data_IF_017737466602
#
_entry.id   IF_017737466602
#
_cell.length_a   1.000
_cell.length_b   1.000
_cell.length_c   1.000
_cell.angle_alpha   90.00
_cell.angle_beta   90.00
_cell.angle_gamma   90.00
#
_symmetry.space_group_name_H-M   'P 1'
#
loop_
_entity.id
_entity.type
_entity.pdbx_description
1 polymer ?
#
# COMPACT_ATOMS: atom_id res chain seq x y z
N UNK A 1 -7.26 -17.44 -29.47
CA UNK A 1 -8.10 -16.01 -28.58
C UNK A 1 -8.69 -17.31 -27.03
N UNK A 2 -8.45 -18.33 -26.69
CA UNK A 2 -8.51 -19.06 -25.38
C UNK A 2 -7.22 -18.82 -24.64
N UNK A 3 -5.93 -18.38 -25.10
CA UNK A 3 -4.81 -18.17 -24.11
C UNK A 3 -5.34 -16.91 -23.42
N UNK A 4 -5.58 -15.53 -24.12
CA UNK A 4 -5.97 -14.51 -23.45
C UNK A 4 -7.00 -14.77 -22.48
N UNK A 5 -7.77 -15.37 -22.41
CA UNK A 5 -8.79 -15.16 -21.28
C UNK A 5 -8.28 -15.97 -19.98
N UNK A 6 -7.02 -16.63 -20.24
CA UNK A 6 -6.15 -17.66 -18.92
C UNK A 6 -5.38 -16.23 -18.25
N UNK A 7 -4.63 -15.48 -19.47
CA UNK A 7 -3.83 -14.41 -19.03
C UNK A 7 -4.63 -13.52 -18.39
N UNK A 8 -5.73 -13.04 -18.73
CA UNK A 8 -6.63 -12.36 -17.93
C UNK A 8 -6.78 -12.62 -16.44
N UNK A 9 -7.48 -13.98 -16.47
CA UNK A 9 -7.77 -14.24 -14.93
C UNK A 9 -6.49 -14.61 -14.38
N UNK A 10 -5.56 -15.25 -14.76
CA UNK A 10 -3.96 -15.27 -14.04
C UNK A 10 -3.58 -13.58 -13.23
N UNK A 11 -3.68 -12.72 -14.05
CA UNK A 11 -3.31 -11.26 -14.09
C UNK A 11 -4.12 -11.02 -12.28
N UNK A 12 -4.83 -11.05 -12.39
CA UNK A 12 -6.34 -10.64 -10.90
C UNK A 12 -6.18 -11.47 -9.82
N UNK A 13 -4.87 -12.59 -9.37
CA UNK A 13 -4.76 -12.93 -8.39
C UNK A 13 -3.72 -12.31 -7.82
N UNK A 14 -2.85 -11.58 -8.42
CA UNK A 14 -1.52 -11.09 -7.76
C UNK A 14 -1.35 -9.89 -6.78
N UNK A 15 -2.91 -9.28 -6.54
CA UNK A 15 -3.26 -8.05 -5.75
C UNK A 15 -2.50 -8.38 -4.35
N UNK A 16 -2.05 -9.36 -3.94
CA UNK A 16 -1.83 -9.34 -2.23
C UNK A 16 -1.12 -8.41 -1.78
N UNK A 17 -1.89 -7.47 -1.49
CA UNK A 17 -1.54 -6.42 -0.34
C UNK A 17 -0.96 -6.98 1.11
N UNK A 18 0.53 -6.97 0.42
CA UNK A 18 1.53 -6.77 1.91
C UNK A 18 1.44 -5.83 2.80
N UNK A 19 0.65 -5.54 3.90
CA UNK A 19 1.06 -4.27 4.41
C UNK A 19 1.93 -4.48 5.41
N UNK A 20 2.69 -3.69 5.20
CA UNK A 20 4.07 -3.35 6.43
C UNK A 20 4.01 -2.29 6.91
N UNK A 21 3.59 -2.36 8.15
CA UNK A 21 3.45 -1.02 9.11
C UNK A 21 5.15 -0.55 10.05
N UNK A 22 5.60 0.44 10.29
CA UNK A 22 6.74 0.68 10.77
C UNK A 22 6.45 1.53 11.98
N UNK A 23 7.15 1.02 13.30
CA UNK A 23 7.15 1.74 14.25
C UNK A 23 8.59 2.55 14.33
N UNK A 24 8.14 3.78 14.62
CA UNK A 24 9.51 4.52 14.40
C UNK A 24 9.48 5.27 16.33
N UNK A 25 10.73 4.74 17.29
CA UNK A 25 11.09 5.05 18.48
C UNK A 25 11.84 6.67 18.12
N UNK A 26 11.55 7.48 18.92
CA UNK A 26 12.75 8.60 18.82
C UNK A 26 12.80 8.74 20.26
N UNK A 27 14.70 9.13 20.70
CA UNK A 27 15.17 9.44 21.80
C UNK A 27 15.73 10.75 21.75
N UNK A 28 15.46 11.62 22.18
CA UNK A 28 15.98 12.94 22.29
C UNK A 28 16.26 13.23 20.25
N UNK A 29 17.78 13.40 20.37
CA UNK A 29 18.40 13.86 18.47
C UNK A 29 18.18 12.29 18.02
N UNK A 30 17.65 11.23 18.00
CA UNK A 30 18.10 9.80 17.72
C UNK A 30 16.94 9.45 17.06
N UNK A 31 16.36 8.94 16.10
CA UNK A 31 15.38 7.72 15.96
C UNK A 31 15.85 6.45 15.19
N UNK A 32 15.00 5.45 15.31
CA UNK A 32 15.22 3.71 15.06
C UNK A 32 13.79 3.69 14.83
N UNK A 33 13.60 2.72 13.22
CA UNK A 33 12.45 2.65 12.66
C UNK A 33 12.43 0.85 12.14
N UNK A 34 11.16 0.34 12.87
CA UNK A 34 11.62 -0.89 13.18
C UNK A 34 10.15 -1.46 12.43
N UNK A 35 10.30 -2.63 11.53
CA UNK A 35 9.04 -3.15 11.16
C UNK A 35 7.78 -4.25 12.21
N UNK A 36 6.63 -4.27 12.15
CA UNK A 36 6.10 -4.58 12.82
C UNK A 36 5.56 -6.05 11.88
N UNK A 37 5.69 -7.12 11.77
CA UNK A 37 5.61 -8.06 11.21
C UNK A 37 4.30 -8.55 11.63
N UNK A 38 3.35 -8.70 12.48
CA UNK A 38 2.13 -8.94 12.83
C UNK A 38 1.44 -8.32 13.27
N UNK A 39 2.20 -7.62 14.35
CA UNK A 39 1.43 -6.68 15.80
C UNK A 39 0.80 -4.86 14.66
N UNK A 40 -0.32 -4.90 14.25
CA UNK A 40 -0.76 -3.40 14.25
C UNK A 40 -0.14 -2.26 15.13
N UNK A 41 -0.31 -1.21 15.00
CA UNK A 41 0.11 0.35 15.41
C UNK A 41 -0.25 0.00 16.59
N UNK A 42 -1.04 -0.42 17.42
CA UNK A 42 -1.28 -0.40 18.57
C UNK A 42 -0.22 -0.78 19.77
N UNK A 43 0.69 -1.76 19.49
CA UNK A 43 1.70 -2.54 20.27
C UNK A 43 3.18 -1.74 19.95
N UNK A 44 2.70 -0.61 19.01
CA UNK A 44 4.29 0.89 18.69
C UNK A 44 3.68 1.78 20.37
N UNK A 45 4.40 1.17 21.61
CA UNK A 45 4.50 1.91 22.60
C UNK A 45 5.62 2.19 23.23
N UNK A 46 6.37 3.05 24.15
CA UNK A 46 7.18 3.68 24.56
C UNK A 46 7.98 2.54 24.94
N UNK A 47 6.97 1.41 26.35
CA UNK A 47 7.87 0.11 26.45
C UNK A 47 7.99 -0.48 25.61
N UNK A 48 7.19 -1.01 24.47
CA UNK A 48 7.56 -1.74 23.68
C UNK A 48 9.42 -1.14 22.86
N UNK A 49 9.52 -0.05 22.88
CA UNK A 49 10.82 0.38 22.25
C UNK A 49 12.28 0.32 23.46
N UNK A 50 11.54 0.36 24.81
CA UNK A 50 12.37 0.51 25.74
C UNK A 50 13.24 -1.26 25.41
N UNK A 51 11.95 -1.98 25.73
CA UNK A 51 12.44 -3.64 25.63
C UNK A 51 13.34 -4.29 24.48
N UNK A 52 13.70 -3.28 23.38
CA UNK A 52 14.49 -3.70 22.62
C UNK A 52 15.74 -3.30 22.86
N UNK A 53 15.94 -2.75 24.05
CA UNK A 53 17.78 -2.47 24.78
C UNK A 53 18.20 -1.69 23.43
N UNK A 54 17.66 -0.62 23.05
CA UNK A 54 18.49 -0.04 22.02
C UNK A 54 20.04 0.65 23.33
N UNK A 55 21.08 1.04 22.34
CA UNK A 55 22.22 1.65 23.13
C UNK A 55 21.66 2.61 23.95
N UNK A 56 20.96 3.80 22.45
CA UNK A 56 21.29 5.01 22.36
C UNK A 56 19.83 5.10 23.40
N UNK A 57 18.61 4.74 23.41
CA UNK A 57 17.62 4.87 24.25
C UNK A 57 17.69 4.27 25.81
N UNK A 58 18.45 3.32 26.01
CA UNK A 58 18.78 3.06 27.81
C UNK A 58 19.09 3.58 28.74
N UNK A 59 19.39 5.44 28.78
CA UNK A 59 19.89 5.81 29.72
C UNK A 59 18.36 6.95 29.69
N UNK A 60 17.47 7.29 28.86
CA UNK A 60 16.02 7.59 28.98
C UNK A 60 15.05 7.27 29.37
N UNK A 61 14.30 7.67 30.37
CA UNK A 61 13.22 6.98 30.96
C UNK A 61 11.94 7.44 30.11
N UNK A 62 10.86 6.60 30.41
CA UNK A 62 9.66 6.80 29.82
C UNK A 62 9.15 8.00 28.98
N UNK A 63 9.41 9.08 29.74
CA UNK A 63 9.02 10.00 29.56
C UNK A 63 9.50 11.26 28.16
N UNK A 64 10.60 10.64 27.92
CA UNK A 64 11.98 11.28 27.01
C UNK A 64 11.08 10.53 25.69
N UNK A 65 10.79 9.06 25.58
CA UNK A 65 10.81 8.46 24.42
C UNK A 65 9.44 8.72 23.63
N UNK A 66 9.58 9.15 22.29
CA UNK A 66 8.54 9.68 21.81
C UNK A 66 8.24 8.42 20.59
N UNK A 67 7.05 8.22 20.38
CA UNK A 67 6.77 6.62 19.67
C UNK A 67 6.54 6.93 18.57
N UNK A 68 5.95 6.96 17.54
CA UNK A 68 5.14 7.43 16.23
C UNK A 68 5.13 6.39 15.06
N UNK A 69 3.60 5.90 15.07
CA UNK A 69 3.87 4.98 14.18
C UNK A 69 3.56 5.73 12.98
N UNK A 70 4.20 4.47 11.70
CA UNK A 70 4.22 4.97 10.42
C UNK A 70 3.52 4.09 9.62
N UNK A 71 2.18 4.03 8.93
CA UNK A 71 1.70 3.26 7.85
C UNK A 71 2.68 3.31 6.67
N UNK A 72 3.76 2.96 6.28
CA UNK A 72 4.18 3.21 5.25
C UNK A 72 3.77 2.93 4.08
N UNK A 73 2.32 2.28 3.74
CA UNK A 73 1.62 2.19 2.84
C UNK A 73 0.71 2.82 2.85
N UNK A 74 0.67 4.40 2.51
CA UNK A 74 -0.40 5.53 2.81
C UNK A 74 -1.56 5.02 1.99
N UNK A 75 -2.99 4.82 2.57
CA UNK A 75 -4.29 4.49 1.68
C UNK A 75 -4.48 5.72 0.68
N UNK A 76 -3.42 6.41 1.18
CA UNK A 76 -3.27 7.82 -0.44
C UNK A 76 -2.68 7.22 -1.42
N UNK A 77 -1.53 6.35 -1.46
CA UNK A 77 -0.45 6.46 -2.39
C UNK A 77 -0.87 4.84 -3.06
N UNK A 78 -1.64 4.22 -2.22
CA UNK A 78 -2.59 2.89 -2.38
C UNK A 78 -3.46 3.42 -3.52
N UNK A 79 -4.23 4.24 -2.95
CA UNK A 79 -5.68 4.95 -3.73
C UNK A 79 -4.89 5.49 -5.30
N UNK A 80 -3.81 6.81 -5.20
CA UNK A 80 -3.69 7.48 -6.52
C UNK A 80 -3.27 5.88 -7.49
N UNK A 81 -1.93 4.89 -7.30
CA UNK A 81 -2.36 3.61 -7.92
C UNK A 81 -2.96 3.42 -8.63
N UNK A 82 -3.95 2.61 -7.97
CA UNK A 82 -5.15 2.11 -8.04
C UNK A 82 -6.11 2.65 -9.01
N UNK A 83 -6.19 4.20 -9.13
CA UNK A 83 -6.48 4.97 -10.04
C UNK A 83 -6.33 4.90 -10.85
N UNK A 84 -5.13 5.07 -11.30
CA UNK A 84 -4.60 5.09 -12.69
C UNK A 84 -4.53 4.42 -13.51
N UNK A 85 -4.18 2.46 -12.89
CA UNK A 85 -4.51 1.50 -13.40
C UNK A 85 -5.80 1.41 -14.04
N UNK A 86 -7.01 1.31 -12.78
CA UNK A 86 -8.66 1.45 -13.50
C UNK A 86 -9.05 2.47 -14.73
N UNK A 87 -7.92 3.63 -14.73
CA UNK A 87 -8.68 4.75 -15.49
C UNK A 87 -7.72 4.48 -16.79
N UNK A 88 -6.49 3.75 -17.25
CA UNK A 88 -5.73 3.28 -18.13
C UNK A 88 -5.87 1.91 -18.37
N UNK A 89 -6.53 0.84 -17.88
CA UNK A 89 -7.05 -0.22 -18.30
C UNK A 89 -8.61 0.04 -18.99
N UNK A 90 -9.60 1.50 -18.36
CA UNK A 90 -10.78 1.84 -18.93
C UNK A 90 -10.53 2.22 -20.46
N UNK A 91 -9.05 2.84 -20.31
CA UNK A 91 -9.17 3.60 -21.38
C UNK A 91 -8.82 2.59 -22.53
N UNK A 92 -7.83 1.36 -22.62
CA UNK A 92 -7.02 0.84 -22.87
C UNK A 92 -8.48 -0.59 -24.05
N UNK A 93 -9.46 -0.22 -22.54
CA UNK A 93 -10.34 -1.19 -22.58
C UNK A 93 -11.17 -0.46 -24.00
N UNK A 94 -11.78 0.32 -24.05
CA UNK A 94 -12.31 1.29 -24.64
C UNK A 94 -12.15 1.50 -26.12
N UNK A 95 -10.86 1.43 -26.36
CA UNK A 95 -10.00 1.23 -27.18
C UNK A 95 -10.59 0.35 -28.02
N UNK A 96 -9.92 -1.00 -27.40
CA UNK A 96 -10.04 -2.16 -28.13
C UNK A 96 -11.25 -2.72 -28.60
N UNK A 97 -12.83 -2.72 -27.50
CA UNK A 97 -14.03 -3.20 -27.34
C UNK A 97 -14.61 -1.84 -28.28
N UNK A 98 -15.01 -0.53 -27.00
CA UNK A 98 -15.34 0.13 -27.29
C UNK A 98 -15.74 0.88 -28.98
N UNK A 99 -14.66 0.95 -29.18
CA UNK A 99 -14.51 2.04 -30.74
C UNK A 99 -15.07 0.82 -31.84
N UNK A 100 -15.01 -0.13 -31.94
CA UNK A 100 -15.60 -0.88 -33.15
C UNK A 100 -16.89 -1.21 -32.48
N UNK A 101 -17.50 -1.04 -31.46
CA UNK A 101 -18.94 -1.18 -30.92
C UNK A 101 -19.97 0.35 -31.09
N UNK A 102 -19.12 0.83 -31.31
CA UNK A 102 -19.86 2.32 -31.14
C UNK A 102 -19.81 2.63 -32.47
N UNK A 103 -18.96 2.50 -33.62
CA UNK A 103 -18.83 2.57 -35.02
C UNK A 103 -19.88 1.71 -35.53
N UNK A 104 -20.05 0.26 -35.03
CA UNK A 104 -21.16 -0.71 -35.35
C UNK A 104 -22.77 -0.23 -34.62
N UNK A 105 -22.71 0.33 -33.63
CA UNK A 105 -23.62 1.41 -32.73
C UNK A 105 -24.48 2.55 -33.72
N UNK A 106 -23.61 3.05 -34.15
CA UNK A 106 -23.86 4.47 -34.98
C UNK A 106 -24.09 3.89 -36.46
N UNK A 107 -23.94 3.17 -37.22
CA UNK A 107 -24.69 3.12 -38.07
C UNK A 107 -25.80 1.98 -38.19
N UNK A 108 -25.95 1.43 -37.10
CA UNK A 108 -27.31 0.68 -36.78
C UNK A 108 -27.97 1.53 -36.83
N UNK A 109 -28.00 3.50 -36.30
CA UNK A 109 -28.95 3.87 -35.85
C UNK A 109 -29.30 5.00 -37.02
N UNK A 110 -28.40 5.10 -38.01
CA UNK A 110 -28.48 5.75 -39.27
C UNK A 110 -29.67 4.76 -40.39
#
# INVERSE_FOLDING_TARGET
MRSFKLVFWLSFLGLAIAYEQFCRCQCDSKYKIIPLQDQGCNTCTKNYCLSLNLEECKDFTEDEVLTTCFQRESTKDQLIVYTFILVTFGLLSYAIVGRPLLIKYRVSID
#
